data_IF_265328978179
#
_entry.id   IF_265328978179
#
_cell.length_a   1.000
_cell.length_b   1.000
_cell.length_c   1.000
_cell.angle_alpha   90.00
_cell.angle_beta   90.00
_cell.angle_gamma   90.00
#
_symmetry.space_group_name_H-M   'P 1'
#
loop_
_entity.id
_entity.type
_entity.pdbx_description
1 polymer ?
#
# COMPACT_ATOMS: atom_id res chain seq x y z
N UNK A 1 -0.07 0.14 -22.36
CA UNK A 1 -0.55 0.22 -21.52
C UNK A 1 0.70 -1.46 -20.76
N UNK A 2 0.82 -0.92 -19.19
CA UNK A 2 1.32 -1.66 -18.42
C UNK A 2 0.44 -2.90 -18.06
N UNK A 3 1.06 -3.81 -17.91
CA UNK A 3 0.20 -5.45 -17.31
C UNK A 3 0.52 -5.08 -15.60
N UNK A 4 -0.26 -5.06 -15.23
CA UNK A 4 0.25 -5.69 -13.26
C UNK A 4 0.45 -6.67 -13.65
N UNK A 5 2.07 -6.78 -13.31
CA UNK A 5 2.57 -7.81 -12.96
C UNK A 5 1.89 -9.41 -11.65
N UNK A 6 2.03 -10.22 -12.36
CA UNK A 6 1.80 -10.94 -10.86
C UNK A 6 2.92 -10.83 -10.11
N UNK A 7 2.62 -11.10 -8.66
CA UNK A 7 4.18 -11.85 -8.05
C UNK A 7 3.50 -12.59 -6.81
N UNK A 8 4.10 -13.49 -6.84
CA UNK A 8 3.86 -14.81 -5.99
C UNK A 8 4.97 -14.91 -4.99
N UNK A 9 4.05 -15.42 -3.89
CA UNK A 9 5.13 -15.27 -2.15
C UNK A 9 5.02 -16.50 -1.76
N UNK A 10 5.40 -17.17 -0.47
CA UNK A 10 4.77 -18.32 0.02
C UNK A 10 3.79 -18.71 0.10
N UNK A 11 2.66 -17.88 0.63
CA UNK A 11 1.24 -17.75 0.68
C UNK A 11 0.64 -16.91 0.07
N UNK A 12 0.77 -15.61 -1.06
CA UNK A 12 -0.08 -14.93 -1.35
C UNK A 12 0.75 -14.94 -2.85
N UNK A 13 -0.81 -14.50 -3.68
CA UNK A 13 -0.47 -14.21 -4.56
C UNK A 13 -1.19 -12.76 -4.83
N UNK A 14 -0.16 -11.72 -5.64
CA UNK A 14 -0.39 -10.07 -5.29
C UNK A 14 -0.71 -10.15 -7.33
N UNK A 15 -1.97 -9.95 -7.77
CA UNK A 15 -2.23 -9.63 -9.05
C UNK A 15 -3.11 -8.73 -9.57
N UNK A 16 -3.21 -8.25 -10.61
CA UNK A 16 -4.51 -6.79 -11.24
C UNK A 16 -5.40 -6.97 -10.09
N UNK A 17 -6.14 -5.91 -9.62
CA UNK A 17 -7.48 -5.73 -9.62
C UNK A 17 -8.49 -5.67 -10.90
N UNK A 18 -9.23 -6.31 -10.09
CA UNK A 18 -10.58 -7.29 -10.92
C UNK A 18 -12.11 -6.93 -10.26
N UNK A 19 -12.79 -7.08 -11.37
CA UNK A 19 -13.90 -6.32 -11.08
C UNK A 19 -14.90 -6.94 -9.72
N UNK A 20 -14.52 -8.09 -10.06
CA UNK A 20 -15.23 -9.23 -8.83
C UNK A 20 -14.67 -9.15 -7.75
N UNK A 21 -13.97 -8.37 -7.50
CA UNK A 21 -12.91 -8.19 -5.89
C UNK A 21 -13.86 -7.11 -5.35
N UNK A 22 -14.68 -6.41 -5.95
CA UNK A 22 -15.52 -5.13 -5.41
C UNK A 22 -16.18 -5.97 -4.38
N UNK A 23 -16.72 -7.13 -3.79
CA UNK A 23 -16.96 -7.00 -2.62
C UNK A 23 -15.77 -7.22 -1.45
N UNK A 24 -15.10 -7.84 -1.48
CA UNK A 24 -13.74 -8.28 -0.91
C UNK A 24 -13.29 -6.33 -0.47
N UNK A 25 -13.21 -5.78 -1.85
CA UNK A 25 -13.15 -4.49 -1.51
C UNK A 25 -14.12 -3.28 -0.32
N UNK A 26 -15.40 -3.69 -0.89
CA UNK A 26 -16.37 -2.83 0.35
C UNK A 26 -16.36 -2.81 1.31
N UNK A 27 -16.09 -4.33 2.07
CA UNK A 27 -15.98 -5.62 3.48
C UNK A 27 -14.49 -4.58 3.69
N UNK A 28 -13.57 -4.78 3.30
CA UNK A 28 -12.39 -3.72 3.70
C UNK A 28 -12.81 -2.60 4.10
N UNK A 29 -13.06 -1.69 3.35
CA UNK A 29 -13.32 -0.23 3.27
C UNK A 29 -13.84 0.15 3.87
N UNK A 30 -15.34 -0.95 4.37
CA UNK A 30 -16.74 -0.27 5.01
C UNK A 30 -15.82 -0.88 6.88
N UNK A 31 -14.97 -1.38 6.69
CA UNK A 31 -14.51 -2.11 8.58
C UNK A 31 -14.25 -0.47 8.85
N UNK A 32 -14.80 -0.63 10.29
CA UNK A 32 -13.87 0.69 11.20
C UNK A 32 -12.32 0.22 11.91
N UNK A 33 -12.55 -0.81 11.93
CA UNK A 33 -11.12 -1.73 12.67
C UNK A 33 -10.19 -1.00 11.14
N UNK A 34 -9.86 -1.30 10.33
CA UNK A 34 -9.67 -1.24 8.83
C UNK A 34 -8.97 0.54 8.76
N UNK A 35 -10.27 1.53 9.08
CA UNK A 35 -10.46 2.36 8.34
C UNK A 35 -9.36 3.64 9.57
N UNK A 36 -9.88 2.78 10.67
CA UNK A 36 -9.57 3.63 11.65
C UNK A 36 -8.17 4.51 11.78
N UNK A 37 -7.52 4.20 11.55
CA UNK A 37 -5.96 5.14 10.98
C UNK A 37 -5.90 5.20 9.30
N UNK A 38 -6.86 5.33 8.78
CA UNK A 38 -6.76 5.42 7.21
C UNK A 38 -8.18 6.62 7.16
N UNK A 39 -8.09 7.75 7.72
CA UNK A 39 -9.18 8.50 7.28
C UNK A 39 -10.01 8.72 8.33
N UNK A 40 -10.38 7.37 9.03
CA UNK A 40 -11.22 7.00 10.53
C UNK A 40 -12.67 7.06 10.31
N UNK A 41 -12.92 6.76 9.00
CA UNK A 41 -14.63 6.74 8.27
C UNK A 41 -15.11 6.10 7.25
N UNK A 42 -15.58 4.79 7.68
CA UNK A 42 -16.09 3.60 6.79
C UNK A 42 -16.55 4.21 5.37
N UNK A 43 -15.60 3.92 4.31
CA UNK A 43 -16.04 4.09 3.12
C UNK A 43 -17.36 3.75 2.41
N UNK A 44 -18.27 4.16 2.12
CA UNK A 44 -19.92 3.54 1.39
C UNK A 44 -19.41 2.95 0.36
N UNK A 45 -20.05 2.12 -0.30
CA UNK A 45 -20.19 1.90 -1.38
C UNK A 45 -19.30 1.85 -2.80
N UNK A 46 -19.89 3.31 -2.97
CA UNK A 46 -19.35 4.39 -3.86
C UNK A 46 -18.05 4.74 -3.75
N UNK A 47 -17.71 4.90 -2.79
CA UNK A 47 -16.45 5.35 -2.00
C UNK A 47 -15.69 4.36 -2.35
N UNK A 48 -15.93 3.32 -1.54
CA UNK A 48 -14.81 1.39 -2.14
C UNK A 48 -14.68 1.44 -3.49
N UNK A 49 -15.85 1.67 -4.36
CA UNK A 49 -15.88 1.27 -5.78
C UNK A 49 -14.98 2.22 -6.66
N UNK A 50 -14.94 3.71 -5.65
CA UNK A 50 -13.97 4.58 -6.39
C UNK A 50 -12.37 4.53 -6.42
N UNK A 51 -12.46 4.18 -5.11
CA UNK A 51 -10.84 4.25 -4.73
C UNK A 51 -10.44 2.80 -5.23
N UNK A 52 -11.23 1.23 -5.41
CA UNK A 52 -10.56 0.51 -6.45
C UNK A 52 -10.38 0.43 -8.21
N UNK A 53 -11.24 1.56 -8.38
CA UNK A 53 -10.74 1.80 -10.03
C UNK A 53 -9.32 2.73 -9.91
N UNK A 54 -8.98 3.71 -9.07
CA UNK A 54 -7.68 4.12 -9.03
C UNK A 54 -6.59 3.15 -8.98
N UNK A 55 -6.54 2.04 -8.48
CA UNK A 55 -5.27 0.81 -8.60
C UNK A 55 -5.08 0.41 -9.97
N UNK A 56 -5.94 0.15 -11.18
CA UNK A 56 -5.49 -0.31 -12.49
C UNK A 56 -5.15 0.77 -12.82
N UNK A 57 -5.88 2.28 -12.56
CA UNK A 57 -5.22 3.44 -13.21
C UNK A 57 -3.79 4.40 -12.88
N UNK A 58 -3.77 3.41 -11.77
CA UNK A 58 -2.06 4.15 -11.26
C UNK A 58 -0.92 2.98 -12.34
N UNK A 59 -0.89 2.00 -12.51
CA UNK A 59 -1.01 1.06 -13.36
C UNK A 59 -0.75 1.84 -14.88
N UNK A 60 -1.89 1.84 -15.18
CA UNK A 60 -1.74 2.37 -16.58
C UNK A 60 -1.29 3.55 -16.78
N UNK A 61 -0.65 4.70 -15.80
CA UNK A 61 -0.68 6.05 -15.74
C UNK A 61 1.09 6.17 -15.64
N UNK A 62 0.99 5.51 -14.54
CA UNK A 62 2.69 5.36 -14.22
C UNK A 62 3.49 4.14 -13.75
N UNK A 63 2.97 2.89 -14.20
CA UNK A 63 3.47 1.62 -14.48
C UNK A 63 3.92 0.92 -13.20
N UNK A 64 3.31 1.59 -12.26
CA UNK A 64 3.00 1.16 -10.76
C UNK A 64 1.88 1.17 -10.39
N UNK A 65 1.76 0.72 -9.48
CA UNK A 65 0.65 0.61 -8.90
C UNK A 65 0.25 -0.30 -7.54
N UNK A 66 -0.97 -0.23 -7.40
CA UNK A 66 -1.42 -1.21 -6.51
C UNK A 66 -1.87 -2.65 -6.77
N UNK A 67 -2.11 -3.95 -5.90
CA UNK A 67 -2.09 -4.81 -6.21
C UNK A 67 -3.68 -5.62 -5.66
N UNK A 68 -3.98 -6.22 -6.08
CA UNK A 68 -5.09 -7.56 -5.04
C UNK A 68 -4.39 -8.28 -4.22
N UNK A 69 -3.99 -8.55 -2.90
CA UNK A 69 -3.88 -9.60 -2.54
C UNK A 69 -5.11 -10.81 -2.41
N UNK A 70 -4.41 -12.01 -2.23
CA UNK A 70 -4.90 -13.39 -2.89
C UNK A 70 -4.42 -14.28 -1.87
N UNK A 71 -4.96 -14.84 -1.35
CA UNK A 71 -4.28 -16.46 -0.17
C UNK A 71 -4.58 -17.21 -1.35
N UNK A 72 -3.36 -17.95 -0.92
CA UNK A 72 -3.15 -18.89 -2.47
C UNK A 72 -3.66 -20.27 -2.04
N UNK A 73 -4.00 -20.43 -0.60
CA UNK A 73 -4.60 -21.71 -0.66
C UNK A 73 -6.14 -21.61 -0.75
N UNK A 74 -6.67 -20.61 -0.61
CA UNK A 74 -8.15 -20.76 -0.05
C UNK A 74 -8.72 -19.94 -1.76
N UNK A 75 -7.64 -18.79 -2.29
CA UNK A 75 -8.30 -17.83 -3.46
C UNK A 75 -8.90 -16.62 -2.44
N UNK A 76 -9.01 -16.82 -1.39
CA UNK A 76 -9.97 -15.76 -0.47
C UNK A 76 -8.74 -13.90 -0.94
N UNK A 77 -10.14 -12.82 -1.24
CA UNK A 77 -9.82 -11.84 -0.73
C UNK A 77 -8.65 -11.75 0.29
N UNK A 78 -7.20 -11.19 0.57
CA UNK A 78 -6.95 -11.07 1.62
C UNK A 78 -6.38 -9.73 1.88
N UNK A 79 -6.79 -8.22 0.81
CA UNK A 79 -6.12 -6.70 0.86
C UNK A 79 -5.65 -6.30 -0.20
N UNK A 80 -5.25 -5.42 -0.25
CA UNK A 80 -4.44 -4.34 -1.15
C UNK A 80 -3.44 -3.75 -0.63
N UNK A 81 -1.72 -3.43 -1.69
CA UNK A 81 -1.25 -3.46 -1.14
C UNK A 81 -0.37 -2.65 -2.62
N UNK A 82 0.49 -1.89 -2.33
CA UNK A 82 1.49 -1.53 -3.38
C UNK A 82 2.26 -0.34 -2.99
N UNK A 83 2.58 0.55 -4.56
CA UNK A 83 3.53 2.51 -4.68
C UNK A 83 2.31 3.16 -5.51
N UNK A 84 2.19 3.77 -5.31
CA UNK A 84 1.10 4.61 -5.89
C UNK A 84 1.90 6.48 -5.60
N UNK A 85 1.39 7.20 -6.93
CA UNK A 85 1.54 8.91 -6.33
C UNK A 85 0.49 9.14 -6.22
N UNK A 86 -0.39 9.50 -4.94
CA UNK A 86 -1.94 9.91 -5.20
C UNK A 86 -2.19 11.63 -5.15
N UNK A 87 -0.64 12.11 -5.27
CA UNK A 87 -1.20 13.55 -5.36
C UNK A 87 -1.06 13.99 -3.83
N UNK A 88 -1.20 13.86 -3.07
CA UNK A 88 -1.61 14.62 -1.76
C UNK A 88 -0.97 16.03 -1.36
N UNK A 89 -1.89 16.65 -0.96
CA UNK A 89 -1.99 17.60 0.17
C UNK A 89 -1.06 17.62 1.59
N UNK A 90 -0.15 17.05 1.39
CA UNK A 90 1.14 16.44 2.36
C UNK A 90 2.41 17.42 2.30
N UNK A 91 2.41 17.88 3.82
CA UNK A 91 3.75 18.81 4.19
C UNK A 91 4.55 17.91 5.05
N UNK A 92 5.96 17.84 4.96
CA UNK A 92 6.81 17.88 3.10
C UNK A 92 6.00 17.29 2.03
N UNK A 93 6.16 17.91 0.75
CA UNK A 93 5.60 17.06 -0.17
C UNK A 93 6.81 16.09 -0.37
N UNK A 94 6.20 15.22 -1.34
CA UNK A 94 7.09 13.86 -2.02
C UNK A 94 6.64 13.45 -3.15
N UNK A 95 6.39 14.55 -3.81
CA UNK A 95 6.15 14.49 -5.26
C UNK A 95 7.50 13.97 -5.90
N UNK A 96 7.42 12.62 -6.83
CA UNK A 96 7.86 12.38 -7.04
C UNK A 96 8.31 10.85 -6.48
N UNK A 97 8.28 10.51 -5.42
CA UNK A 97 8.91 9.58 -4.66
C UNK A 97 7.37 8.73 -4.47
N UNK A 98 7.49 7.63 -5.02
CA UNK A 98 6.36 6.43 -4.78
C UNK A 98 6.12 6.27 -2.97
N UNK A 99 5.16 6.33 -3.11
CA UNK A 99 4.49 6.10 -1.82
C UNK A 99 3.98 4.54 -1.45
N UNK A 100 4.31 4.12 -0.56
CA UNK A 100 4.05 2.76 -0.08
C UNK A 100 2.80 2.50 0.63
N UNK A 101 1.35 1.61 0.48
CA UNK A 101 0.62 1.16 1.53
C UNK A 101 0.09 -0.31 1.68
N UNK A 102 -0.11 -0.26 2.33
CA UNK A 102 -0.99 -1.76 2.48
C UNK A 102 -2.23 -1.75 3.50
N UNK A 103 -3.74 -2.24 2.69
CA UNK A 103 -4.26 -2.36 3.89
C UNK A 103 -5.44 -4.05 3.85
N UNK A 104 -4.85 -4.84 5.14
CA UNK A 104 -4.95 -6.44 4.90
C UNK A 104 -6.90 -6.59 5.67
N UNK A 105 -7.15 -7.82 5.38
CA UNK A 105 -8.32 -8.31 5.52
C UNK A 105 -8.39 -8.70 7.12
N UNK A 106 -9.22 -8.13 7.91
CA UNK A 106 -9.08 -8.35 9.47
C UNK A 106 -8.54 -10.00 9.75
N UNK A 107 -9.54 -11.32 8.57
CA UNK A 107 -9.10 -12.15 9.13
C UNK A 107 -7.78 -12.51 8.71
N UNK A 108 -6.66 -11.95 8.15
CA UNK A 108 -5.30 -11.74 8.16
C UNK A 108 -4.43 -11.07 8.75
N UNK A 109 -4.90 -10.08 9.97
CA UNK A 109 -4.20 -10.09 10.73
C UNK A 109 -3.63 -10.33 11.52
N UNK A 110 -2.67 -10.05 11.96
CA UNK A 110 -1.30 -10.70 13.16
C UNK A 110 -0.54 -12.00 12.36
N UNK A 111 -1.06 -12.71 11.05
CA UNK A 111 -0.34 -12.83 10.71
C UNK A 111 0.59 -13.41 9.33
N UNK A 112 1.61 -11.75 9.73
CA UNK A 112 2.39 -11.19 8.89
C UNK A 112 2.29 -10.44 7.61
N UNK A 113 0.64 -11.12 6.84
CA UNK A 113 0.46 -10.69 5.62
C UNK A 113 0.90 -9.40 5.08
N UNK A 114 0.64 -8.44 5.83
CA UNK A 114 1.02 -7.30 4.95
C UNK A 114 2.70 -7.43 4.50
N UNK A 115 3.70 -7.89 5.82
CA UNK A 115 5.07 -8.02 5.24
C UNK A 115 5.64 -8.33 4.35
N UNK A 116 4.75 -9.89 4.17
CA UNK A 116 5.11 -10.31 3.30
C UNK A 116 4.55 -9.87 1.57
N UNK A 117 3.87 -9.29 1.72
CA UNK A 117 3.16 -8.82 0.55
C UNK A 117 4.05 -7.66 0.01
N UNK A 118 4.61 -6.59 1.32
CA UNK A 118 4.95 -5.62 1.08
C UNK A 118 6.83 -6.14 0.34
N UNK A 119 7.31 -7.14 1.26
CA UNK A 119 8.06 -7.43 0.93
C UNK A 119 8.24 -7.59 -0.65
N UNK A 120 7.52 -8.23 -1.15
CA UNK A 120 7.43 -8.70 -3.11
C UNK A 120 7.80 -7.52 -3.31
N UNK A 121 6.55 -6.66 -3.16
CA UNK A 121 6.14 -5.30 -3.83
C UNK A 121 7.59 -3.99 -3.96
N UNK A 122 8.58 -4.01 -3.20
CA UNK A 122 9.57 -3.75 -2.56
C UNK A 122 10.49 -3.96 -3.53
N UNK A 123 10.91 -5.87 -3.48
CA UNK A 123 11.70 -6.13 -3.89
C UNK A 123 11.40 -5.89 -5.73
N UNK A 124 10.28 -5.83 -6.38
CA UNK A 124 9.80 -5.78 -7.53
C UNK A 124 10.30 -4.87 -7.85
N UNK A 125 10.44 -3.51 -7.16
CA UNK A 125 10.00 -2.21 -6.90
C UNK A 125 11.65 -1.78 -7.26
N UNK A 126 12.23 -2.11 -6.49
CA UNK A 126 14.14 -2.24 -6.47
C UNK A 126 14.50 -2.58 -7.85
N UNK A 127 13.83 -3.53 -8.66
CA UNK A 127 14.36 -4.20 -10.10
C UNK A 127 13.57 -3.48 -11.39
N UNK A 128 12.34 -3.07 -11.02
CA UNK A 128 11.92 -1.98 -12.60
C UNK A 128 11.66 -0.83 -11.77
N UNK A 129 12.01 -0.38 -11.22
CA UNK A 129 11.69 1.17 -11.06
C UNK A 129 13.15 1.73 -11.33
N UNK A 130 12.78 3.27 -11.79
CA UNK A 130 13.98 4.28 -11.13
C UNK A 130 14.12 4.55 -10.29
N UNK A 131 13.36 4.72 -9.26
CA UNK A 131 13.35 5.55 -7.75
C UNK A 131 14.24 5.16 -6.91
N UNK A 132 15.24 5.89 -6.46
CA UNK A 132 16.13 5.33 -5.32
C UNK A 132 15.38 5.03 -4.45
N UNK A 133 14.55 5.70 -4.10
CA UNK A 133 13.89 5.95 -2.50
C UNK A 133 12.00 5.38 -2.67
N UNK A 134 11.90 5.36 -1.65
CA UNK A 134 10.18 4.58 -1.63
C UNK A 134 9.60 5.83 -0.01
N UNK A 135 8.60 6.29 0.22
CA UNK A 135 7.87 6.55 1.32
C UNK A 135 6.79 5.57 2.14
N UNK A 136 6.47 6.06 3.15
CA UNK A 136 4.80 5.23 3.81
C UNK A 136 4.48 6.60 4.87
N UNK A 137 3.29 6.69 4.58
CA UNK A 137 2.74 7.69 5.56
C UNK A 137 2.04 6.68 6.41
N UNK A 138 2.59 7.01 8.04
CA UNK A 138 1.11 6.18 8.66
C UNK A 138 1.21 7.21 10.29
N UNK A 139 -0.51 6.82 10.05
CA UNK A 139 -0.74 7.51 11.83
C UNK A 139 -0.09 7.46 13.13
N UNK A 140 0.45 8.14 13.79
CA UNK A 140 1.00 7.81 14.69
C UNK A 140 0.74 6.95 16.23
N UNK A 141 -0.73 6.63 16.30
CA UNK A 141 -1.25 5.62 16.45
C UNK A 141 -1.13 4.32 16.24
N UNK A 142 -0.82 4.33 14.85
CA UNK A 142 -0.76 3.33 14.31
C UNK A 142 -0.24 2.11 14.72
N UNK A 143 0.11 1.44 15.99
CA UNK A 143 1.69 0.42 16.10
C UNK A 143 1.51 -0.40 15.18
N UNK A 144 0.72 -0.98 14.44
CA UNK A 144 0.59 -2.04 13.66
C UNK A 144 1.57 -2.01 12.36
N UNK A 145 1.07 -0.69 11.64
CA UNK A 145 2.14 -0.17 10.49
C UNK A 145 3.29 0.09 10.49
N UNK A 146 3.51 1.04 11.82
CA UNK A 146 4.82 1.04 12.19
C UNK A 146 5.70 -0.13 12.29
N UNK A 147 5.75 -1.14 12.80
CA UNK A 147 6.15 -2.65 12.79
C UNK A 147 5.85 -3.18 11.35
N UNK A 148 5.27 -2.89 10.77
CA UNK A 148 5.39 -3.44 9.67
C UNK A 148 6.37 -2.56 8.71
N UNK A 149 6.48 -1.18 8.66
CA UNK A 149 7.61 -0.31 7.88
C UNK A 149 8.56 -0.54 8.53
N UNK A 150 9.18 -0.89 9.44
CA UNK A 150 10.33 -1.03 10.53
C UNK A 150 10.76 -1.95 9.84
N UNK A 151 10.26 -3.40 9.71
CA UNK A 151 10.57 -4.34 8.84
C UNK A 151 11.17 -4.11 7.70
N UNK A 152 10.26 -3.56 6.57
CA UNK A 152 10.75 -3.71 5.65
C UNK A 152 11.71 -2.46 5.56
N UNK A 153 12.61 -2.14 6.41
CA UNK A 153 13.09 -0.78 6.35
C UNK A 153 13.15 0.77 6.16
N UNK A 154 12.12 0.65 6.12
CA UNK A 154 11.48 2.21 6.78
C UNK A 154 11.67 2.81 7.86
N UNK A 155 12.60 4.08 8.00
CA UNK A 155 13.45 4.35 8.54
C UNK A 155 13.08 5.92 8.22
N UNK A 156 13.81 6.81 9.49
CA UNK A 156 14.17 8.30 9.17
C UNK A 156 12.29 9.28 9.48
N UNK A 157 11.76 8.64 10.91
CA UNK A 157 10.53 9.34 10.91
C UNK A 157 10.38 10.41 11.02
N UNK A 158 9.62 11.11 10.03
CA UNK A 158 9.33 12.72 10.23
C UNK A 158 7.93 13.28 10.56
N UNK A 159 7.54 14.16 11.18
CA UNK A 159 6.20 14.87 11.37
C UNK A 159 6.17 15.05 10.04
N UNK A 160 4.34 14.93 9.76
CA UNK A 160 3.94 15.26 8.47
C UNK A 160 2.81 15.96 8.19
N UNK A 161 2.15 16.73 8.13
CA UNK A 161 0.45 17.06 7.71
C UNK A 161 -0.08 16.69 6.71
N UNK A 162 -0.68 16.06 6.47
CA UNK A 162 -2.05 15.66 5.37
C UNK A 162 -3.24 16.56 5.87
N UNK A 163 -3.61 17.06 4.64
CA UNK A 163 -4.70 17.70 5.00
C UNK A 163 -4.98 18.47 6.55
N UNK A 164 -4.05 18.62 7.16
CA UNK A 164 -4.08 19.06 8.40
C UNK A 164 -3.73 17.65 10.00
N UNK A 165 -4.14 17.00 9.69
CA UNK A 165 -4.04 15.31 10.56
C UNK A 165 -2.51 15.80 10.50
N UNK A 166 -1.84 15.49 11.83
CA UNK A 166 -0.81 14.56 11.82
C UNK A 166 -0.23 13.42 11.30
N UNK A 167 0.49 13.06 10.99
CA UNK A 167 1.43 12.17 9.83
C UNK A 167 2.77 11.87 10.65
N UNK A 168 2.96 10.47 10.44
CA UNK A 168 4.41 10.28 9.95
C UNK A 168 4.87 9.83 9.15
N UNK A 169 6.08 10.24 8.60
CA UNK A 169 6.42 10.41 7.10
C UNK A 169 7.96 9.54 7.27
N UNK A 170 7.78 8.26 6.53
CA UNK A 170 8.81 6.98 6.52
C UNK A 170 9.66 6.88 5.39
N UNK A 171 11.30 7.15 5.01
CA UNK A 171 11.64 6.73 3.87
C UNK A 171 12.18 5.23 4.08
N UNK A 172 12.45 4.57 2.75
CA UNK A 172 13.50 3.35 2.63
C UNK A 172 14.03 3.74 1.12
N UNK A 173 15.41 3.67 1.45
CA UNK A 173 16.47 3.55 -0.08
C UNK A 173 16.36 2.21 -0.27
N UNK A 174 16.54 2.42 -1.43
CA UNK A 174 17.12 1.30 -2.72
C UNK A 174 18.02 0.72 -2.14
N UNK A 175 18.35 -0.71 -1.81
CA UNK A 175 19.31 -1.43 -1.10
C UNK A 175 20.64 -1.47 -2.71
N UNK A 176 21.73 -1.12 -2.61
CA UNK A 176 22.44 -1.13 -3.13
C UNK A 176 22.74 0.22 -4.07
N UNK A 177 22.25 1.39 -3.67
CA UNK A 177 22.00 2.75 -4.53
C UNK A 177 22.92 3.25 -3.72
N UNK A 178 24.49 3.52 -4.42
CA UNK A 178 25.21 4.94 -3.69
C UNK A 178 24.07 5.81 -4.01
N UNK A 179 24.26 6.54 -3.13
CA UNK A 179 23.68 8.21 -3.00
C UNK A 179 24.99 8.74 -4.16
N UNK A 180 24.31 9.61 -4.98
CA UNK A 180 24.86 10.53 -5.86
C UNK A 180 26.14 11.73 -4.64
#
# INVERSE_FOLDING_TARGET
>A
MALTPELLTDRLRLRETRAGDFAGCAELWGDEAVVRYIGGTPSTPTEAWARMLRFPGLWALLGYGYWTVEDRETGAFAGQVGLADFKRDLQPAIDGIPEAGWVIAPAFHGRGIASEAMAAVLAWADRELPQQRTCCLIDPENGASIRVAEKLGYAGCRPASLGGAASLLYFRERPGGTRP
#
